data_IF_831239710239
#
_entry.id   IF_831239710239
#
_cell.length_a   1.000
_cell.length_b   1.000
_cell.length_c   1.000
_cell.angle_alpha   90.00
_cell.angle_beta   90.00
_cell.angle_gamma   90.00
#
_symmetry.space_group_name_H-M   'P 1'
#
loop_
_entity.id
_entity.type
_entity.pdbx_description
1 polymer ?
#
# COMPACT_ATOMS: atom_id res chain seq x y z
N UNK A 1 14.51 -11.85 8.00
CA UNK A 1 14.96 -11.40 6.67
C UNK A 1 13.77 -12.10 6.16
N UNK A 2 13.48 -13.25 6.43
CA UNK A 2 12.15 -13.80 6.19
C UNK A 2 11.12 -13.06 6.32
N UNK A 3 10.56 -13.08 7.26
CA UNK A 3 9.51 -12.74 8.46
C UNK A 3 9.29 -11.20 7.91
N UNK A 4 10.15 -10.55 8.03
CA UNK A 4 9.67 -8.97 7.23
C UNK A 4 9.11 -9.09 5.60
N UNK A 5 9.72 -10.03 5.21
CA UNK A 5 9.04 -9.84 3.58
C UNK A 5 7.48 -10.08 3.60
N UNK A 6 7.33 -11.78 4.44
CA UNK A 6 6.12 -12.45 4.90
C UNK A 6 5.17 -11.38 5.12
N UNK A 7 5.51 -10.25 6.38
CA UNK A 7 4.52 -9.78 7.01
C UNK A 7 4.65 -8.66 5.97
N UNK A 8 5.19 -7.98 5.13
CA UNK A 8 5.14 -7.01 4.54
C UNK A 8 4.11 -7.38 3.20
N UNK A 9 4.14 -8.27 2.51
CA UNK A 9 3.50 -9.05 1.87
C UNK A 9 2.20 -9.57 2.42
N UNK A 10 1.70 -9.69 3.75
CA UNK A 10 0.56 -10.13 4.04
C UNK A 10 -0.56 -8.30 4.37
N UNK A 11 0.33 -7.86 5.19
CA UNK A 11 -0.20 -6.17 5.54
C UNK A 11 -0.62 -5.68 3.95
N UNK A 12 0.32 -5.84 3.01
CA UNK A 12 0.06 -5.56 1.86
C UNK A 12 -1.80 -6.50 0.96
N UNK A 13 -1.26 -7.19 1.31
CA UNK A 13 -2.86 -7.61 0.87
C UNK A 13 -3.83 -7.82 1.52
N UNK A 14 -4.03 -7.50 3.05
CA UNK A 14 -4.99 -7.37 3.86
C UNK A 14 -5.44 -6.09 3.61
N UNK A 15 -4.38 -4.84 3.28
CA UNK A 15 -4.45 -3.48 2.85
C UNK A 15 -5.80 -3.58 1.54
N UNK A 16 -5.47 -4.07 0.60
CA UNK A 16 -5.77 -4.24 -0.84
C UNK A 16 -6.97 -5.27 -0.80
N UNK A 17 -7.18 -5.55 -0.10
CA UNK A 17 -8.48 -6.65 0.17
C UNK A 17 -9.55 -5.95 0.48
N UNK A 18 -9.12 -4.99 1.46
CA UNK A 18 -9.77 -4.30 2.47
C UNK A 18 -10.77 -3.57 1.67
N UNK A 19 -9.50 -2.27 0.63
CA UNK A 19 -10.38 -1.45 -0.42
C UNK A 19 -10.97 -2.48 -1.33
N UNK A 20 -10.85 -3.16 -1.85
CA UNK A 20 -11.44 -4.13 -2.74
C UNK A 20 -13.07 -4.45 -2.45
N UNK A 21 -12.62 -4.61 -0.98
CA UNK A 21 -14.65 -4.96 -0.50
C UNK A 21 -15.07 -3.47 -0.40
N UNK A 22 -14.64 -2.55 -0.10
CA UNK A 22 -14.92 -1.12 -0.26
C UNK A 22 -14.89 -0.84 1.39
N UNK A 23 -14.26 -2.10 2.43
CA UNK A 23 -14.47 -1.71 3.94
C UNK A 23 -13.04 -0.65 4.57
N UNK A 24 -13.20 0.24 4.21
CA UNK A 24 -12.62 1.46 4.59
C UNK A 24 -11.71 1.73 5.79
N UNK A 25 -12.30 1.25 7.30
CA UNK A 25 -12.41 1.30 8.71
C UNK A 25 -11.09 0.27 8.91
N UNK A 26 -11.31 -0.93 7.90
CA UNK A 26 -10.77 -1.80 7.47
C UNK A 26 -8.67 -1.83 7.25
N UNK A 27 -9.18 -1.55 5.95
CA UNK A 27 -8.06 -0.59 5.09
C UNK A 27 -7.46 0.47 6.13
N UNK A 28 -7.97 1.22 6.81
CA UNK A 28 -7.15 2.54 7.67
C UNK A 28 -6.53 1.90 8.64
N UNK A 29 -6.59 1.09 9.17
CA UNK A 29 -5.77 0.00 10.02
C UNK A 29 -4.74 -0.24 9.46
N UNK A 30 -4.26 -0.16 8.47
CA UNK A 30 -2.89 -0.50 7.66
C UNK A 30 -1.96 0.73 7.30
N UNK A 31 -2.90 1.70 7.63
CA UNK A 31 -2.48 3.60 7.08
C UNK A 31 -1.69 3.81 8.03
N UNK A 32 -0.92 4.61 8.08
CA UNK A 32 -0.06 5.34 8.68
C UNK A 32 -1.23 6.72 9.44
N UNK A 33 -1.17 6.47 10.41
CA UNK A 33 -2.25 7.91 10.84
C UNK A 33 -2.12 9.14 10.55
N UNK A 34 -0.36 9.76 10.65
CA UNK A 34 -0.31 11.13 10.07
C UNK A 34 -0.59 10.77 8.20
N UNK A 35 -0.90 10.11 7.98
CA UNK A 35 -1.18 9.96 6.17
C UNK A 35 -2.81 9.90 6.16
N UNK A 36 -3.62 9.34 6.99
CA UNK A 36 -4.90 9.27 6.89
C UNK A 36 -5.66 10.14 6.29
N UNK A 37 -4.88 11.68 6.62
CA UNK A 37 -5.62 12.39 6.06
C UNK A 37 -5.23 12.84 4.32
N UNK A 38 -4.22 12.62 3.96
CA UNK A 38 -4.24 12.74 2.65
C UNK A 38 -4.39 11.30 1.84
N UNK A 39 -4.54 10.15 2.53
CA UNK A 39 -6.03 9.63 1.90
C UNK A 39 -7.04 9.16 1.87
N UNK A 40 -7.75 9.79 0.61
CA UNK A 40 -8.93 9.52 0.91
C UNK A 40 -9.60 8.26 0.46
N UNK A 41 -9.59 7.50 1.92
CA UNK A 41 -10.27 5.63 1.96
C UNK A 41 -11.40 5.54 1.27
N UNK A 42 -12.08 6.83 1.04
CA UNK A 42 -13.58 6.58 0.05
C UNK A 42 -13.34 6.34 -1.09
N UNK A 43 -12.42 7.43 -1.34
CA UNK A 43 -12.14 7.13 -3.33
C UNK A 43 -11.26 6.31 -3.65
N UNK A 44 -10.43 5.69 -2.65
CA UNK A 44 -9.22 4.96 -3.09
C UNK A 44 -10.48 3.27 -3.16
N UNK A 45 -11.43 3.23 -2.04
CA UNK A 45 -11.92 1.97 -1.86
C UNK A 45 -12.74 2.26 -3.12
N UNK A 46 -13.39 3.22 -4.07
CA UNK A 46 -14.28 3.31 -5.08
C UNK A 46 -13.33 3.08 -6.08
N UNK A 47 -11.77 3.84 -6.36
CA UNK A 47 -10.98 3.17 -7.68
C UNK A 47 -10.39 2.12 -7.42
N UNK A 48 -10.43 1.16 -6.07
CA UNK A 48 -10.22 -0.15 -6.23
C UNK A 48 -11.06 -1.35 -5.87
N UNK A 49 -12.23 -0.94 -5.71
CA UNK A 49 -13.34 -1.34 -5.97
C UNK A 49 -13.43 -2.83 -7.12
N UNK A 50 -13.35 -4.10 -6.32
CA UNK A 50 -13.49 -5.04 -7.41
C UNK A 50 -11.97 -5.18 -7.89
N UNK A 51 -10.87 -4.98 -6.90
CA UNK A 51 -9.44 -5.43 -7.68
C UNK A 51 -9.78 -6.29 -6.85
N UNK A 52 -8.19 -7.68 -7.87
CA UNK A 52 -7.62 -8.74 -7.78
C UNK A 52 -6.33 -8.25 -7.55
N UNK A 53 -5.71 -9.11 -6.48
CA UNK A 53 -3.84 -8.65 -6.59
C UNK A 53 -3.73 -10.44 -7.32
N UNK A 54 -3.04 -9.82 -8.67
CA UNK A 54 -2.56 -11.06 -9.14
C UNK A 54 -1.10 -11.17 -8.44
N UNK A 55 -0.33 -10.88 -8.44
CA UNK A 55 1.51 -11.33 -7.86
C UNK A 55 1.75 -9.95 -7.42
N UNK A 56 2.61 -10.28 -5.56
CA UNK A 56 3.60 -9.40 -4.98
C UNK A 56 5.09 -9.66 -6.04
N UNK A 57 4.94 -8.82 -6.93
CA UNK A 57 6.10 -8.99 -7.77
C UNK A 57 7.81 -8.82 -6.92
N UNK A 58 8.03 -7.56 -6.34
CA UNK A 58 8.79 -7.25 -5.81
C UNK A 58 8.81 -6.23 -4.51
N UNK A 59 10.00 -7.28 -3.08
CA UNK A 59 10.34 -5.93 -2.12
C UNK A 59 11.47 -5.48 -2.42
N UNK A 60 11.04 -4.33 -1.86
CA UNK A 60 12.90 -3.79 -1.41
C UNK A 60 12.72 -3.27 -0.43
N UNK A 61 14.06 -3.61 0.50
CA UNK A 61 14.24 -2.87 1.94
C UNK A 61 15.52 -1.73 1.56
N UNK A 62 14.66 -0.62 1.41
CA UNK A 62 15.55 0.48 1.94
C UNK A 62 15.89 1.09 3.03
N UNK A 63 17.52 1.78 3.10
CA UNK A 63 17.72 2.32 4.14
C UNK A 63 16.57 3.59 3.81
N UNK A 64 16.86 4.26 5.24
CA UNK A 64 15.97 5.27 5.45
C UNK A 64 17.23 6.69 5.37
N UNK A 65 18.61 6.29 5.06
CA UNK A 65 19.91 7.07 4.93
C UNK A 65 20.01 7.73 3.55
N UNK A 66 19.40 8.71 3.10
CA UNK A 66 19.98 9.18 1.54
C UNK A 66 18.15 9.17 1.00
N UNK A 67 16.89 8.96 1.62
CA UNK A 67 15.82 9.10 1.27
C UNK A 67 15.61 10.82 1.75
N UNK A 68 14.26 11.27 1.36
CA UNK A 68 13.64 12.12 1.78
C UNK A 68 13.70 12.98 3.43
N UNK A 69 13.80 13.97 3.75
CA UNK A 69 13.39 13.96 5.67
C UNK A 69 12.63 13.60 5.69
N UNK A 70 11.57 13.41 5.65
CA UNK A 70 10.41 12.67 6.21
C UNK A 70 10.44 11.50 6.02
N UNK A 71 11.73 10.58 5.21
CA UNK A 71 11.79 9.78 5.46
C UNK A 71 12.65 8.98 6.68
N UNK A 72 13.45 9.81 6.95
CA UNK A 72 14.78 10.03 7.85
C UNK A 72 14.17 9.00 9.02
N UNK A 73 13.00 9.77 9.77
CA UNK A 73 12.50 10.00 10.89
C UNK A 73 11.66 8.21 11.58
N UNK A 74 11.67 7.54 9.76
CA UNK A 74 11.16 5.76 10.35
C UNK A 74 12.78 5.02 10.78
N UNK A 75 12.47 3.86 11.15
CA UNK A 75 13.50 2.70 11.48
C UNK A 75 13.46 2.14 10.32
N UNK A 76 12.50 1.58 9.78
CA UNK A 76 12.66 1.13 8.43
C UNK A 76 11.60 1.09 7.27
N UNK A 77 12.20 0.83 6.45
CA UNK A 77 11.17 1.45 4.73
C UNK A 77 11.47 0.24 3.94
N UNK A 78 10.07 -0.30 3.42
CA UNK A 78 9.96 -1.35 2.46
C UNK A 78 9.23 -1.17 1.43
N UNK A 79 9.51 -0.86 0.25
CA UNK A 79 8.68 -0.33 -1.20
C UNK A 79 8.69 -1.78 -1.63
N UNK A 80 7.01 -1.70 -1.84
CA UNK A 80 5.86 -2.95 -2.71
C UNK A 80 5.63 -2.65 -3.76
N UNK A 81 6.17 -3.42 -5.08
CA UNK A 81 5.62 -3.61 -6.39
C UNK A 81 4.80 -4.72 -6.69
N UNK A 82 3.50 -4.51 -6.82
CA UNK A 82 2.16 -5.50 -6.79
C UNK A 82 1.62 -4.98 -8.34
N UNK A 83 1.38 -6.23 -8.92
CA UNK A 83 0.32 -6.42 -9.81
C UNK A 83 -1.03 -6.73 -9.57
N UNK A 84 -2.06 -5.84 -10.23
CA UNK A 84 -3.51 -5.96 -9.65
C UNK A 84 -4.02 -6.15 -10.86
N UNK A 85 -5.34 -6.88 -10.99
CA UNK A 85 -5.99 -5.87 -11.94
C UNK A 85 -7.68 -5.55 -11.10
N UNK A 86 -8.20 -4.65 -12.36
CA UNK A 86 -9.09 -3.65 -12.19
C UNK A 86 -10.17 -4.40 -12.85
N UNK A 87 -11.41 -4.77 -12.18
CA UNK A 87 -12.59 -5.46 -13.42
C UNK A 87 -13.43 -4.63 -13.87
N UNK A 88 -13.27 -3.12 -13.64
CA UNK A 88 -14.27 -2.42 -14.42
C UNK A 88 -13.66 -0.96 -14.25
N UNK A 89 -14.31 0.16 -15.23
CA UNK A 89 -13.53 1.24 -14.71
C UNK A 89 -13.63 2.06 -13.64
N UNK A 90 -12.41 2.95 -13.28
CA UNK A 90 -13.14 3.73 -12.04
C UNK A 90 -13.70 4.67 -11.98
N UNK A 91 -14.20 5.61 -10.67
CA UNK A 91 -14.92 6.52 -10.79
C UNK A 91 -14.73 7.93 -11.47
N UNK A 92 -13.19 7.70 -11.88
CA UNK A 92 -12.20 8.83 -12.66
C UNK A 92 -11.88 8.35 -14.13
N UNK A 93 -12.78 7.47 -14.44
CA UNK A 93 -12.53 6.98 -15.92
C UNK A 93 -11.23 6.39 -16.55
N UNK A 94 -10.51 5.79 -15.32
CA UNK A 94 -9.92 5.21 -16.08
C UNK A 94 -9.85 3.64 -15.76
N UNK A 95 -9.06 2.92 -17.34
CA UNK A 95 -10.12 1.60 -17.58
C UNK A 95 -9.77 0.71 -16.82
N UNK A 96 -10.63 -0.50 -17.07
CA UNK A 96 -10.60 -2.05 -16.48
C UNK A 96 -8.93 -2.23 -17.27
N UNK A 97 -8.47 -3.41 -16.33
CA UNK A 97 -7.22 -3.94 -16.89
C UNK A 97 -6.53 -3.99 -15.43
N UNK A 98 -5.36 -4.44 -16.30
CA UNK A 98 -4.20 -5.17 -15.55
C UNK A 98 -3.22 -3.51 -15.23
N UNK A 99 -2.68 -3.41 -13.81
CA UNK A 99 -2.28 -2.21 -13.50
C UNK A 99 -0.80 -2.92 -12.53
N UNK A 100 0.12 -1.77 -12.33
CA UNK A 100 1.10 -1.84 -11.51
C UNK A 100 0.85 -1.11 -10.31
N UNK A 101 1.35 -1.05 -9.12
CA UNK A 101 0.96 -0.45 -7.97
C UNK A 101 1.95 -0.60 -7.46
N UNK A 102 2.48 0.80 -6.58
CA UNK A 102 3.98 0.96 -5.58
C UNK A 102 3.37 1.38 -4.58
N UNK A 103 3.94 0.35 -3.47
CA UNK A 103 2.80 0.69 -1.72
C UNK A 103 4.19 0.79 -0.82
N UNK A 104 4.19 1.74 -0.53
CA UNK A 104 5.05 2.12 0.66
C UNK A 104 4.91 1.60 2.31
N UNK A 105 5.69 0.76 2.75
CA UNK A 105 5.46 0.71 4.03
C UNK A 105 6.53 0.81 4.91
N UNK A 106 6.18 1.64 5.95
CA UNK A 106 7.05 1.83 6.96
C UNK A 106 7.15 1.59 8.46
N UNK A 107 8.13 1.11 9.17
CA UNK A 107 8.09 1.24 10.52
C UNK A 107 8.80 2.57 11.48
N UNK A 108 8.18 2.46 12.44
CA UNK A 108 8.77 3.99 13.51
C UNK A 108 9.81 3.55 14.33
N UNK A 109 10.01 2.66 15.05
CA UNK A 109 10.48 1.92 15.81
C UNK A 109 10.74 0.47 15.23
N UNK A 110 11.31 -0.14 16.52
CA UNK A 110 11.77 -1.58 16.18
C UNK A 110 10.38 -2.72 16.92
N UNK A 111 9.62 -1.88 17.87
CA UNK A 111 8.41 -2.55 18.82
C UNK A 111 7.13 -1.70 17.54
N UNK A 112 7.04 -1.74 16.87
CA UNK A 112 5.98 -0.70 16.00
C UNK A 112 5.30 -1.57 14.66
N UNK A 113 4.18 -1.83 14.70
CA UNK A 113 3.53 -2.41 13.34
C UNK A 113 4.29 -1.57 11.89
N UNK A 114 3.89 -2.34 11.07
CA UNK A 114 4.43 -2.03 9.80
C UNK A 114 3.02 -1.18 9.28
N UNK A 115 3.07 -0.25 8.24
CA UNK A 115 2.08 0.86 8.32
C UNK A 115 2.48 1.17 6.58
N UNK A 116 1.28 1.64 5.78
CA UNK A 116 1.47 2.16 4.58
C UNK A 116 1.48 3.50 4.78
N UNK A 117 1.95 4.23 4.02
CA UNK A 117 2.44 5.63 3.84
C UNK A 117 2.24 6.14 2.73
N UNK A 118 2.24 5.47 1.56
CA UNK A 118 2.11 6.01 0.36
C UNK A 118 1.61 4.62 -0.66
N UNK A 119 0.94 5.42 -1.59
CA UNK A 119 0.58 4.10 -2.60
C UNK A 119 0.52 5.30 -4.26
N UNK A 120 1.89 4.96 -4.91
CA UNK A 120 1.85 5.11 -6.58
C UNK A 120 1.03 4.17 -7.12
N UNK A 121 1.18 4.41 -8.60
CA UNK A 121 0.66 4.14 -9.72
C UNK A 121 1.76 4.06 -11.11
N UNK A 122 2.25 3.24 -11.56
CA UNK A 122 2.65 3.44 -12.66
C UNK A 122 2.11 3.32 -13.51
N UNK A 123 1.84 4.80 -14.52
CA UNK A 123 1.03 4.90 -15.97
C UNK A 123 2.32 4.39 -16.70
#
# INVERSE_FOLDING_TARGET
>A
MNDEKEIAQQITFYFLESLSKGNVDSAARFVLKSKQENFSMTQMAESFSGLQVLEVMKLSFDSTQGRPAYYQKFYKIISVMVKIKIATEDNIGNPAGERILFITLVKANPSSKWLVTELGSGS
#
